data_IF_866368267066
#
_entry.id   IF_866368267066
#
_cell.length_a   1.000
_cell.length_b   1.000
_cell.length_c   1.000
_cell.angle_alpha   90.00
_cell.angle_beta   90.00
_cell.angle_gamma   90.00
#
_symmetry.space_group_name_H-M   'P 1'
#
loop_
_entity.id
_entity.type
_entity.pdbx_description
1 polymer ?
#
# COMPACT_ATOMS: atom_id res chain seq x y z
N UNK A 1 15.65 -10.04 20.92
CA UNK A 1 15.10 -9.52 19.52
C UNK A 1 15.10 -10.39 18.87
N UNK A 2 13.80 -10.82 18.09
CA UNK A 2 13.54 -12.20 17.55
C UNK A 2 14.66 -12.39 16.34
N UNK A 3 15.35 -13.52 16.15
CA UNK A 3 16.76 -14.10 15.25
C UNK A 3 15.80 -14.90 14.37
N UNK A 4 15.68 -14.38 12.67
CA UNK A 4 15.29 -15.79 12.02
C UNK A 4 16.37 -16.20 11.28
N UNK A 5 16.36 -17.74 11.45
CA UNK A 5 17.27 -18.20 9.95
C UNK A 5 17.40 -17.66 8.57
N UNK A 6 18.90 -17.69 8.00
CA UNK A 6 19.14 -16.97 7.03
C UNK A 6 18.45 -18.21 5.94
N UNK A 7 18.11 -17.16 4.75
CA UNK A 7 17.67 -18.16 3.33
C UNK A 7 16.00 -18.45 3.80
N UNK A 8 15.59 -17.88 4.82
CA UNK A 8 13.65 -17.97 5.05
C UNK A 8 13.11 -16.43 4.47
N UNK A 9 11.83 -17.08 3.22
CA UNK A 9 11.27 -15.88 2.58
C UNK A 9 10.17 -15.29 3.57
N UNK A 10 10.51 -14.19 3.91
CA UNK A 10 9.91 -13.46 5.15
C UNK A 10 8.52 -12.32 4.26
N UNK A 11 7.82 -12.85 4.37
CA UNK A 11 6.36 -12.26 3.57
C UNK A 11 5.82 -10.85 5.04
N UNK A 12 5.67 -10.04 4.66
CA UNK A 12 5.04 -8.68 5.34
C UNK A 12 3.99 -8.38 4.90
N UNK A 13 2.66 -8.87 5.85
CA UNK A 13 1.51 -7.96 5.52
C UNK A 13 0.84 -7.02 6.03
N UNK A 14 0.68 -5.79 5.41
CA UNK A 14 0.29 -4.50 6.36
C UNK A 14 -0.92 -5.17 7.21
N UNK A 15 0.07 -4.94 8.54
CA UNK A 15 -1.06 -4.50 9.67
C UNK A 15 -2.14 -3.27 9.90
N UNK A 16 -3.11 -3.03 9.50
CA UNK A 16 -4.14 -1.85 9.84
C UNK A 16 -4.58 -1.22 10.94
N UNK A 17 -3.38 -0.26 11.66
CA UNK A 17 -3.73 0.32 12.92
C UNK A 17 -4.68 1.39 12.57
N UNK A 18 -6.03 1.11 13.21
CA UNK A 18 -6.93 2.09 12.98
C UNK A 18 -7.38 3.21 13.70
N UNK A 19 -5.57 3.93 14.50
CA UNK A 19 -5.44 4.73 15.76
C UNK A 19 -6.12 4.18 16.76
N UNK A 20 -5.17 5.18 17.95
CA UNK A 20 -5.85 5.39 18.95
C UNK A 20 -5.93 6.99 19.83
N UNK A 21 -6.16 7.23 21.07
CA UNK A 21 -6.61 8.21 21.19
C UNK A 21 -5.16 9.03 21.51
N UNK A 22 -4.07 8.38 21.81
CA UNK A 22 -2.75 9.71 21.63
C UNK A 22 -2.27 9.37 19.98
N UNK A 23 -2.85 8.78 18.95
CA UNK A 23 -2.65 8.53 17.76
C UNK A 23 -3.92 8.40 16.75
N UNK A 24 -4.78 9.56 17.09
CA UNK A 24 -6.04 9.52 16.42
C UNK A 24 -5.83 9.71 14.87
N UNK A 25 -6.98 9.11 14.23
CA UNK A 25 -7.21 8.87 13.21
C UNK A 25 -7.20 10.32 11.98
N UNK A 26 -8.13 11.16 12.93
CA UNK A 26 -8.45 12.57 12.44
C UNK A 26 -7.24 13.90 12.05
N UNK A 27 -5.66 13.14 12.31
CA UNK A 27 -4.52 13.87 12.58
C UNK A 27 -3.88 13.46 10.86
N UNK A 28 -4.37 12.98 10.22
CA UNK A 28 -4.02 12.07 9.06
C UNK A 28 -4.48 13.52 7.77
N UNK A 29 -3.82 13.83 7.23
CA UNK A 29 -3.92 15.22 6.66
C UNK A 29 -5.06 14.47 5.24
N UNK A 30 -6.29 13.51 5.14
CA UNK A 30 -6.70 12.74 3.37
C UNK A 30 -6.78 13.83 2.70
N UNK A 31 -7.42 15.27 3.31
CA UNK A 31 -8.09 16.01 2.52
C UNK A 31 -7.55 17.04 1.83
N UNK A 32 -5.90 17.34 2.39
CA UNK A 32 -5.05 17.77 1.81
C UNK A 32 -4.41 17.14 0.57
N UNK A 33 -4.01 16.02 0.94
CA UNK A 33 -3.74 14.83 -0.27
C UNK A 33 -4.45 14.87 -1.26
N UNK A 34 -6.37 14.72 -0.99
CA UNK A 34 -7.13 14.92 -2.28
C UNK A 34 -6.83 15.80 -3.09
N UNK A 35 -6.85 17.27 -2.46
CA UNK A 35 -6.80 18.68 -2.49
C UNK A 35 -5.71 18.94 -3.58
N UNK A 36 -4.26 18.12 -3.37
CA UNK A 36 -3.25 18.20 -3.65
C UNK A 36 -3.01 17.30 -5.23
N UNK A 37 -3.52 16.46 -4.88
CA UNK A 37 -4.24 15.36 -6.49
C UNK A 37 -4.69 16.02 -7.57
N UNK A 38 -5.54 16.78 -6.96
CA UNK A 38 -6.90 17.37 -7.39
C UNK A 38 -6.31 18.82 -8.83
N UNK A 39 -5.51 19.10 -7.87
CA UNK A 39 -4.79 20.94 -8.36
C UNK A 39 -3.42 20.14 -9.19
N UNK A 40 -3.51 18.98 -9.68
CA UNK A 40 -2.11 18.56 -10.50
C UNK A 40 -0.95 18.13 -9.75
N UNK A 41 -0.59 18.87 -8.33
CA UNK A 41 0.58 18.99 -7.74
C UNK A 41 1.14 17.62 -7.17
N UNK A 42 0.40 16.62 -6.92
CA UNK A 42 0.69 15.03 -6.74
C UNK A 42 0.17 14.12 -7.80
N UNK A 43 1.07 13.09 -8.78
CA UNK A 43 0.52 11.98 -9.50
C UNK A 43 0.07 11.01 -8.40
N UNK A 44 -1.27 10.51 -8.34
CA UNK A 44 -2.14 9.50 -7.63
C UNK A 44 -2.27 8.23 -8.88
N UNK A 45 -2.13 8.64 -10.14
CA UNK A 45 -2.29 7.24 -11.00
C UNK A 45 -1.54 6.22 -10.43
N UNK A 46 -2.63 4.90 -10.14
CA UNK A 46 -2.35 3.17 -9.99
C UNK A 46 -0.87 3.25 -11.21
N UNK A 47 0.21 2.59 -10.80
CA UNK A 47 0.95 2.07 -11.52
C UNK A 47 0.37 0.58 -12.18
N UNK A 48 -0.19 0.20 -11.26
CA UNK A 48 -0.84 -1.48 -12.17
C UNK A 48 -1.86 -1.31 -11.61
N UNK A 49 -2.64 -1.84 -12.36
CA UNK A 49 -4.61 -2.25 -11.95
C UNK A 49 -4.57 -3.49 -12.15
N UNK A 50 -5.38 -4.47 -10.94
CA UNK A 50 -5.59 -5.97 -11.51
C UNK A 50 -6.99 -6.06 -11.22
N UNK A 51 -7.69 -7.33 -12.09
CA UNK A 51 -9.16 -7.37 -11.55
C UNK A 51 -8.86 -8.34 -9.99
N UNK A 52 -9.79 -8.33 -9.24
CA UNK A 52 -10.11 -9.63 -8.13
C UNK A 52 -9.72 -10.81 -8.21
N UNK A 53 -10.17 -11.48 -9.87
CA UNK A 53 -9.65 -12.77 -9.98
C UNK A 53 -8.30 -12.75 -9.61
N UNK A 54 -7.65 -12.21 -9.95
CA UNK A 54 -5.88 -11.87 -10.43
C UNK A 54 -5.41 -11.63 -9.29
N UNK A 55 -5.67 -11.29 -7.71
CA UNK A 55 -5.23 -11.25 -6.43
C UNK A 55 -4.08 -11.97 -5.95
N UNK A 56 -3.89 -13.33 -6.86
CA UNK A 56 -2.02 -14.01 -6.61
C UNK A 56 -1.59 -13.24 -7.36
N UNK A 57 -1.40 -12.66 -8.67
CA UNK A 57 -0.90 -12.32 -9.59
C UNK A 57 -0.41 -10.79 -8.93
N UNK A 58 -1.06 -10.18 -8.54
CA UNK A 58 -1.17 -8.61 -7.86
C UNK A 58 -0.05 -9.10 -6.48
N UNK A 59 0.05 -10.06 -5.73
CA UNK A 59 0.76 -9.98 -4.59
C UNK A 59 1.99 -10.68 -5.41
N UNK A 60 2.22 -11.26 -6.33
CA UNK A 60 3.75 -11.96 -6.93
C UNK A 60 4.23 -10.58 -7.43
N UNK A 61 3.36 -9.81 -7.90
CA UNK A 61 4.06 -8.46 -8.55
C UNK A 61 4.51 -6.85 -7.34
N UNK A 62 3.81 -7.08 -6.41
CA UNK A 62 3.72 -6.48 -5.09
C UNK A 62 5.45 -7.07 -4.27
N UNK A 63 5.48 -8.51 -4.42
CA UNK A 63 6.73 -8.81 -4.16
C UNK A 63 7.94 -8.82 -4.76
N UNK A 64 7.71 -8.52 -6.17
CA UNK A 64 8.79 -8.63 -7.31
C UNK A 64 9.50 -6.70 -6.96
N UNK A 65 8.74 -5.92 -6.45
CA UNK A 65 9.21 -5.19 -6.20
C UNK A 65 9.66 -3.97 -7.69
N UNK A 66 9.44 -4.76 -8.63
CA UNK A 66 9.36 -4.15 -9.59
C UNK A 66 8.19 -2.98 -10.39
N UNK A 67 7.19 -2.59 -9.46
CA UNK A 67 5.67 -2.53 -9.84
C UNK A 67 6.13 -0.85 -9.89
N UNK A 68 7.15 -0.14 -9.40
CA UNK A 68 7.49 1.24 -9.22
C UNK A 68 6.63 2.40 -8.53
N UNK A 69 5.49 1.48 -7.95
CA UNK A 69 4.21 2.72 -7.93
C UNK A 69 3.30 1.77 -7.08
N UNK A 70 1.67 2.33 -7.14
CA UNK A 70 0.61 1.90 -6.37
C UNK A 70 0.05 1.05 -7.31
N UNK A 71 -0.37 -0.21 -6.67
CA UNK A 71 -1.48 -1.54 -6.91
C UNK A 71 -2.13 -0.98 -6.85
N UNK A 72 -3.24 -1.45 -7.52
CA UNK A 72 -4.60 -1.27 -7.53
C UNK A 72 -5.59 -2.61 -8.13
N UNK A 73 -6.31 -2.72 -7.05
CA UNK A 73 -7.61 -4.10 -6.97
C UNK A 73 -8.68 -3.48 -7.80
N UNK A 74 -9.45 -3.82 -9.05
CA UNK A 74 -10.60 -3.92 -9.38
C UNK A 74 -11.52 -4.76 -8.49
N UNK A 75 -12.95 -4.55 -8.63
CA UNK A 75 -14.17 -5.42 -8.07
C UNK A 75 -15.71 -5.42 -8.85
#
# INVERSE_FOLDING_TARGET
MVQMESGVHFSLFHSKVLGSPEFPLSGIPLQEIVRKIEQGRWDAKPARVFEYRDIVDAHRALDSHDVGGKIVIKH
#
